data_IF_347869436525
#
_entry.id   IF_347869436525
#
_cell.length_a   1.000
_cell.length_b   1.000
_cell.length_c   1.000
_cell.angle_alpha   90.00
_cell.angle_beta   90.00
_cell.angle_gamma   90.00
#
_symmetry.space_group_name_H-M   'P 1'
#
loop_
_entity.id
_entity.type
_entity.pdbx_description
1 polymer ?
#
# COMPACT_ATOMS: atom_id res chain seq x y z
N UNK A 1 -1.57 3.18 11.13
CA UNK A 1 -0.76 2.46 10.03
C UNK A 1 -1.50 2.17 8.73
N UNK A 2 -2.15 1.58 8.99
CA UNK A 2 -3.41 1.14 7.24
C UNK A 2 -3.75 2.78 6.98
N UNK A 3 -4.33 3.26 7.80
CA UNK A 3 -4.83 4.45 7.34
C UNK A 3 -4.46 5.61 6.27
N UNK A 4 -3.22 5.54 6.32
CA UNK A 4 -2.15 5.99 5.71
C UNK A 4 -2.26 6.00 4.01
N UNK A 5 -2.01 4.67 4.30
CA UNK A 5 -2.09 3.60 2.35
C UNK A 5 -3.10 4.22 2.06
N UNK A 6 -4.47 3.99 2.88
CA UNK A 6 -5.89 4.10 2.64
C UNK A 6 -6.35 5.64 1.59
N UNK A 7 -5.53 6.54 2.16
CA UNK A 7 -5.37 8.07 1.85
C UNK A 7 -4.69 7.91 0.89
N UNK A 8 -3.47 7.40 0.46
CA UNK A 8 -2.63 7.26 -0.66
C UNK A 8 -3.27 6.56 -1.76
N UNK A 9 -3.89 5.39 -1.36
CA UNK A 9 -4.62 5.33 -2.74
C UNK A 9 -5.81 5.45 -2.95
N UNK A 10 -6.67 6.58 -2.26
CA UNK A 10 -7.77 7.21 -2.47
C UNK A 10 -6.79 8.22 -3.39
N UNK A 11 -5.91 9.20 -3.12
CA UNK A 11 -5.25 10.68 -3.72
C UNK A 11 -4.96 10.05 -5.18
N UNK A 12 -4.29 8.64 -5.26
CA UNK A 12 -3.83 8.25 -6.50
C UNK A 12 -4.99 7.45 -7.26
N UNK A 13 -6.19 7.14 -7.18
CA UNK A 13 -7.27 6.95 -7.80
C UNK A 13 -8.15 8.76 -8.22
N UNK A 14 -8.30 9.50 -7.31
CA UNK A 14 -9.12 10.55 -7.37
C UNK A 14 -10.09 10.48 -7.91
N UNK A 15 -10.47 11.12 -9.17
CA UNK A 15 -11.52 10.83 -9.50
C UNK A 15 -11.71 10.04 -10.88
N UNK A 16 -11.23 8.85 -11.00
CA UNK A 16 -11.22 7.80 -11.58
C UNK A 16 -12.42 6.92 -10.76
N UNK A 17 -13.19 6.05 -11.59
CA UNK A 17 -14.00 5.29 -11.30
C UNK A 17 -13.34 3.85 -10.66
N UNK A 18 -13.89 3.50 -9.53
CA UNK A 18 -13.34 2.18 -8.58
C UNK A 18 -13.08 0.88 -9.92
N UNK A 19 -14.17 1.05 -10.29
CA UNK A 19 -14.82 -0.20 -11.17
C UNK A 19 -13.62 -0.36 -12.79
N UNK A 20 -12.79 1.21 -13.09
CA UNK A 20 -12.30 0.74 -13.72
C UNK A 20 -10.55 0.53 -13.45
N UNK A 21 -10.36 1.56 -12.28
CA UNK A 21 -8.97 0.81 -11.74
C UNK A 21 -9.15 -0.99 -11.29
N UNK A 22 -9.75 -1.20 -10.57
CA UNK A 22 -10.06 -2.57 -10.06
C UNK A 22 -10.05 -3.43 -11.46
N UNK A 23 -10.63 -3.00 -12.23
CA UNK A 23 -10.56 -3.70 -14.05
C UNK A 23 -9.14 -3.77 -14.34
N UNK A 24 -8.25 -2.58 -14.52
CA UNK A 24 -6.82 -2.18 -14.52
C UNK A 24 -6.10 -3.10 -13.91
N UNK A 25 -6.19 -3.17 -12.86
CA UNK A 25 -5.30 -3.64 -11.66
C UNK A 25 -5.21 -4.99 -11.84
N UNK A 26 -6.88 -5.79 -12.22
CA UNK A 26 -7.13 -7.05 -11.62
C UNK A 26 -7.39 -7.32 -10.58
N UNK A 27 -8.28 -6.78 -9.85
CA UNK A 27 -8.82 -7.15 -8.95
C UNK A 27 -10.72 -7.00 -8.63
N UNK A 28 -11.28 -7.34 -7.96
CA UNK A 28 -12.49 -7.12 -7.39
C UNK A 28 -12.86 -5.59 -7.04
N UNK A 29 -13.50 -5.38 -7.41
CA UNK A 29 -14.13 -3.68 -7.20
C UNK A 29 -14.09 -3.71 -5.46
N UNK A 30 -14.85 -4.86 -4.91
CA UNK A 30 -14.65 -5.26 -3.51
C UNK A 30 -13.53 -5.19 -2.25
N UNK A 31 -12.52 -5.78 -3.44
CA UNK A 31 -11.03 -6.02 -3.21
C UNK A 31 -10.61 -3.98 -2.99
N UNK A 32 -10.73 -3.16 -3.91
CA UNK A 32 -9.91 -1.62 -4.11
C UNK A 32 -10.94 -1.36 -2.86
N UNK A 33 -12.01 -1.57 -2.66
CA UNK A 33 -12.93 -0.52 -1.35
C UNK A 33 -11.65 -1.15 -0.27
N UNK A 34 -11.77 -2.18 0.36
CA UNK A 34 -11.15 -2.61 1.57
C UNK A 34 -9.92 -1.83 2.29
N UNK A 35 -9.09 -2.10 0.61
CA UNK A 35 -8.00 -1.45 0.63
C UNK A 35 -7.57 0.16 0.81
N UNK A 36 -8.90 1.19 -0.02
CA UNK A 36 -8.96 2.25 0.45
C UNK A 36 -9.69 2.85 1.62
N UNK A 37 -10.20 1.73 2.08
CA UNK A 37 -10.44 1.95 3.20
C UNK A 37 -10.12 1.28 5.17
N UNK A 38 -8.58 1.18 4.41
CA UNK A 38 -7.49 0.19 5.49
C UNK A 38 -7.91 -0.58 5.95
N UNK A 39 -9.24 -1.45 5.82
CA UNK A 39 -9.74 -2.73 6.31
C UNK A 39 -8.67 -3.90 5.68
N UNK A 40 -7.78 -4.04 4.79
CA UNK A 40 -7.54 -5.08 4.42
C UNK A 40 -6.09 -4.59 3.54
N UNK A 41 -4.97 -5.05 3.79
CA UNK A 41 -3.48 -5.08 3.08
C UNK A 41 -3.39 -6.12 1.79
N UNK A 42 -3.12 -5.21 0.69
CA UNK A 42 -3.18 -5.99 -0.80
C UNK A 42 -2.13 -6.80 -0.57
N UNK A 43 -2.03 -8.08 -1.45
CA UNK A 43 -0.83 -9.17 -1.28
C UNK A 43 0.27 -8.70 -2.15
N UNK A 44 1.29 -8.87 -1.94
CA UNK A 44 2.35 -8.69 -2.59
C UNK A 44 2.57 -8.28 -4.04
N UNK A 45 2.02 -9.10 -4.94
CA UNK A 45 1.43 -9.57 -6.36
C UNK A 45 0.59 -8.24 -6.33
N UNK A 46 -0.45 -7.96 -5.81
CA UNK A 46 -1.59 -6.78 -5.69
C UNK A 46 -0.34 -5.39 -6.04
N UNK A 47 0.23 -5.51 -4.73
CA UNK A 47 1.18 -4.01 -4.42
C UNK A 47 1.69 -3.90 -5.25
N UNK A 48 2.69 -4.54 -6.29
CA UNK A 48 3.23 -4.33 -7.63
C UNK A 48 2.24 -3.89 -8.85
N UNK A 49 1.41 -4.59 -9.06
CA UNK A 49 0.12 -4.47 -10.19
C UNK A 49 -0.28 -2.98 -9.43
N UNK A 50 -0.99 -2.69 -8.34
CA UNK A 50 -1.09 -1.35 -8.31
C UNK A 50 0.10 -0.03 -8.40
N UNK A 51 0.96 -0.77 -8.07
CA UNK A 51 2.50 0.30 -8.20
C UNK A 51 2.57 0.96 -9.98
N UNK A 52 3.11 -0.61 -10.31
CA UNK A 52 2.53 0.04 -12.04
C UNK A 52 1.66 0.72 -12.44
N UNK A 53 0.57 0.46 -12.27
CA UNK A 53 -1.07 0.89 -12.70
C UNK A 53 -0.52 2.49 -12.72
N UNK A 54 -0.31 2.80 -11.20
CA UNK A 54 0.15 4.12 -10.61
C UNK A 54 1.56 4.56 -11.89
N UNK A 55 2.29 4.33 -11.70
CA UNK A 55 3.63 4.14 -12.25
C UNK A 55 4.47 4.83 -11.31
N UNK A 56 4.37 4.32 -10.20
CA UNK A 56 4.96 4.07 -8.94
C UNK A 56 5.68 3.33 -8.19
N UNK A 57 6.42 3.57 -7.26
CA UNK A 57 7.14 2.33 -6.50
C UNK A 57 6.49 1.91 -5.70
N UNK A 58 6.59 0.55 -5.00
CA UNK A 58 5.58 -0.56 -3.81
C UNK A 58 5.96 0.39 -2.73
N UNK A 59 7.03 0.68 -3.01
CA UNK A 59 7.36 1.68 -1.60
C UNK A 59 6.90 2.86 -1.13
N UNK A 60 6.52 3.78 -2.12
CA UNK A 60 5.69 4.89 -2.43
C UNK A 60 4.16 5.06 -2.01
N UNK A 61 4.24 3.55 -2.19
CA UNK A 61 2.81 3.70 -1.95
C UNK A 61 2.46 2.70 -0.31
N UNK A 62 3.06 1.61 -0.10
CA UNK A 62 2.72 1.06 0.99
C UNK A 62 3.90 1.38 2.76
N UNK A 63 4.90 1.99 2.00
CA UNK A 63 5.75 1.86 3.37
C UNK A 63 6.28 3.61 3.63
N UNK A 64 6.52 3.48 5.07
CA UNK A 64 6.42 4.55 5.65
C UNK A 64 8.40 4.88 5.67
N UNK A 65 9.03 6.00 5.62
CA UNK A 65 10.34 5.76 6.19
C UNK A 65 10.77 6.24 7.37
N UNK A 66 9.46 5.32 8.32
CA UNK A 66 9.95 5.38 9.74
C UNK A 66 10.99 3.94 9.62
N UNK A 67 12.09 4.19 10.36
CA UNK A 67 12.94 3.57 10.42
C UNK A 67 12.67 2.90 11.84
N UNK A 68 12.77 1.59 11.57
CA UNK A 68 12.85 0.29 12.37
C UNK A 68 13.70 0.70 14.09
N UNK A 69 13.59 1.42 14.86
CA UNK A 69 14.56 0.86 16.15
C UNK A 69 14.96 -0.41 16.08
N UNK A 70 16.00 -0.31 15.77
CA UNK A 70 17.00 -1.33 15.71
C UNK A 70 16.91 -2.28 17.20
N UNK A 71 16.65 -2.88 17.72
CA UNK A 71 17.33 -3.44 19.06
C UNK A 71 18.68 -3.59 19.23
N UNK A 72 19.57 -2.70 20.03
CA UNK A 72 20.86 -2.68 19.70
C UNK A 72 20.75 -3.62 21.16
N UNK A 73 21.14 -5.13 20.52
CA UNK A 73 22.19 -6.41 20.81
C UNK A 73 23.17 -5.13 22.09
N UNK A 74 23.36 -4.79 23.16
CA UNK A 74 23.97 -4.14 24.01
C UNK A 74 25.16 -5.22 24.18
N UNK A 75 26.30 -5.51 23.58
CA UNK A 75 27.30 -6.19 23.61
C UNK A 75 28.06 -5.95 25.17
N UNK A 76 27.29 -7.14 26.11
CA UNK A 76 27.50 -6.99 27.48
C UNK A 76 29.29 -7.48 27.19
N UNK A 77 30.13 -6.48 27.17
CA UNK A 77 32.08 -6.73 27.83
C UNK A 77 31.98 -7.25 29.03
N UNK A 78 32.75 -8.05 28.57
CA UNK A 78 33.01 -9.06 30.35
C UNK A 78 34.30 -7.83 30.75
#
# INVERSE_FOLDING_TARGET
>A
MNDLIAKRLLALRGSQPREVVAKAVGISLSALQMYETGKRVPRDDIKIRIADYYNKTVQEIFFNNQNHETCDFKLNTA
#
